data_IF_156180236741
#
_entry.id   IF_156180236741
#
_cell.length_a   1.000
_cell.length_b   1.000
_cell.length_c   1.000
_cell.angle_alpha   90.00
_cell.angle_beta   90.00
_cell.angle_gamma   90.00
#
_symmetry.space_group_name_H-M   'P 1'
#
loop_
_entity.id
_entity.type
_entity.pdbx_description
1 polymer ?
#
# COMPACT_ATOMS: atom_id res chain seq x y z
N UNK A 1 15.32 59.77 28.19
CA UNK A 1 14.23 58.80 28.88
C UNK A 1 12.91 59.10 28.70
N UNK A 2 12.53 60.26 28.32
CA UNK A 2 11.29 59.92 28.25
C UNK A 2 10.45 59.85 27.06
N UNK A 3 11.22 59.73 25.74
CA UNK A 3 10.87 59.46 24.72
C UNK A 3 10.52 57.61 24.44
N UNK A 4 11.13 56.59 25.39
CA UNK A 4 11.03 55.12 24.92
C UNK A 4 10.73 54.73 26.02
N UNK A 5 9.99 55.39 27.38
CA UNK A 5 8.60 55.11 28.19
C UNK A 5 7.41 55.51 27.12
N UNK A 6 6.95 56.19 26.31
CA UNK A 6 6.51 56.59 25.77
C UNK A 6 5.92 55.45 24.15
N UNK A 7 6.89 55.08 23.78
CA UNK A 7 7.13 54.08 22.97
C UNK A 7 6.62 52.48 23.19
N UNK A 8 6.91 52.09 24.41
CA UNK A 8 7.19 50.93 25.62
C UNK A 8 5.27 51.37 25.89
N UNK A 9 4.89 52.15 26.01
CA UNK A 9 3.35 52.64 26.69
C UNK A 9 2.26 52.55 25.37
N UNK A 10 3.06 52.71 24.24
CA UNK A 10 2.15 53.06 22.97
C UNK A 10 1.84 51.33 22.75
N UNK A 11 3.36 50.71 22.46
CA UNK A 11 2.75 49.29 21.88
C UNK A 11 2.33 48.27 23.33
N UNK A 12 2.47 48.43 24.37
CA UNK A 12 1.61 47.48 25.56
C UNK A 12 -0.17 48.19 25.27
N UNK A 13 -0.37 49.27 25.24
CA UNK A 13 -1.89 49.51 24.75
C UNK A 13 -2.07 49.16 23.61
N UNK A 14 -1.32 48.71 22.06
CA UNK A 14 -1.60 48.43 21.07
C UNK A 14 -2.38 46.99 21.26
N UNK A 15 -1.19 46.10 21.80
CA UNK A 15 -0.91 44.96 22.27
C UNK A 15 -2.37 44.71 23.02
N UNK A 16 -2.98 45.33 23.97
CA UNK A 16 -4.03 44.88 24.80
C UNK A 16 -5.83 45.44 23.95
N UNK A 17 -5.05 46.23 23.55
CA UNK A 17 -6.42 46.50 22.61
C UNK A 17 -6.58 45.43 21.12
N UNK A 18 -5.70 44.94 20.36
CA UNK A 18 -5.99 44.02 19.85
C UNK A 18 -5.97 42.09 20.32
N UNK A 19 -5.73 41.97 21.97
CA UNK A 19 -6.29 41.16 22.55
C UNK A 19 -7.52 41.05 22.88
N UNK A 20 -8.44 42.56 23.27
CA UNK A 20 -9.82 42.52 23.56
C UNK A 20 -10.45 42.80 22.65
N UNK A 21 -10.07 42.96 21.58
CA UNK A 21 -10.96 42.58 20.28
C UNK A 21 -11.34 41.61 19.69
N UNK A 22 -9.49 40.86 19.67
CA UNK A 22 -9.67 39.18 19.71
C UNK A 22 -10.71 38.76 20.30
N UNK A 23 -10.70 39.08 21.72
CA UNK A 23 -11.90 38.33 22.74
C UNK A 23 -13.21 38.56 22.51
N UNK A 24 -13.23 39.60 22.10
CA UNK A 24 -14.44 40.27 22.06
C UNK A 24 -15.45 40.05 20.46
N UNK A 25 -14.47 39.76 19.30
CA UNK A 25 -14.66 38.94 18.55
C UNK A 25 -14.48 37.31 18.24
N UNK A 26 -14.05 36.36 19.10
CA UNK A 26 -14.30 35.52 19.45
C UNK A 26 -15.76 35.25 20.67
N UNK A 27 -15.94 35.72 21.22
CA UNK A 27 -17.11 35.78 22.15
C UNK A 27 -18.54 36.46 21.06
N UNK A 28 -18.15 37.09 20.24
CA UNK A 28 -19.18 37.76 19.26
C UNK A 28 -19.53 36.63 18.48
N UNK A 29 -18.46 35.92 17.91
CA UNK A 29 -18.89 34.45 17.14
C UNK A 29 -19.36 33.30 17.63
N UNK A 30 -18.85 33.20 18.76
CA UNK A 30 -19.45 32.07 19.54
C UNK A 30 -21.15 32.40 19.77
N UNK A 31 -21.26 33.60 20.04
CA UNK A 31 -22.90 34.00 20.45
C UNK A 31 -23.18 33.88 18.97
N UNK A 32 -23.12 33.99 17.93
CA UNK A 32 -23.89 34.35 16.96
C UNK A 32 -24.84 32.91 16.15
N UNK A 33 -25.74 32.21 16.09
CA UNK A 33 -26.45 31.41 16.14
C UNK A 33 -26.13 30.36 14.76
N UNK A 34 -25.27 31.27 13.79
CA UNK A 34 -24.26 30.41 13.12
C UNK A 34 -23.13 30.02 13.19
N UNK A 35 -22.26 30.36 14.05
CA UNK A 35 -21.36 29.58 14.82
C UNK A 35 -21.62 28.19 15.91
N UNK A 36 -22.82 28.37 16.53
CA UNK A 36 -23.36 27.48 16.86
C UNK A 36 -23.82 26.19 16.39
N UNK A 37 -24.31 26.45 14.74
CA UNK A 37 -24.82 25.46 14.17
C UNK A 37 -23.78 25.12 13.30
N UNK A 38 -22.15 25.33 12.76
CA UNK A 38 -21.14 24.94 12.74
C UNK A 38 -20.49 23.92 13.58
N UNK A 39 -20.63 24.43 14.82
CA UNK A 39 -19.71 23.84 15.77
C UNK A 39 -21.13 22.15 16.00
N UNK A 40 -22.13 22.61 16.25
CA UNK A 40 -23.26 21.20 16.10
C UNK A 40 -22.61 20.19 15.21
N UNK A 41 -22.57 20.61 13.64
CA UNK A 41 -22.32 20.41 12.29
C UNK A 41 -20.87 19.41 12.90
N UNK A 42 -20.11 20.04 12.89
CA UNK A 42 -19.04 19.45 13.20
C UNK A 42 -18.61 18.33 14.16
N UNK A 43 -19.87 18.64 15.45
CA UNK A 43 -19.86 17.39 16.13
C UNK A 43 -20.83 16.13 15.81
N UNK A 44 -21.91 16.47 14.95
CA UNK A 44 -22.16 15.37 14.59
C UNK A 44 -21.49 14.50 13.22
N UNK A 45 -20.91 15.19 12.30
CA UNK A 45 -19.50 14.83 11.67
C UNK A 45 -18.79 14.06 12.57
N UNK A 46 -18.06 14.30 13.47
CA UNK A 46 -17.06 13.49 14.54
C UNK A 46 -17.32 12.50 14.96
N UNK A 47 -18.79 12.28 15.36
CA UNK A 47 -19.52 11.16 15.85
C UNK A 47 -19.86 10.52 14.89
N UNK A 48 -20.19 10.70 13.77
CA UNK A 48 -20.43 9.90 12.56
C UNK A 48 -19.34 9.42 11.99
N UNK A 49 -18.38 9.76 11.83
CA UNK A 49 -16.92 9.41 11.47
C UNK A 49 -15.95 8.71 12.81
N UNK A 50 -16.67 8.66 13.74
CA UNK A 50 -15.82 8.11 14.65
C UNK A 50 -15.93 6.68 14.83
N UNK A 51 -14.55 6.06 14.80
CA UNK A 51 -14.37 4.38 15.12
C UNK A 51 -14.21 4.43 16.25
N UNK A 52 -15.14 4.49 17.15
CA UNK A 52 -14.84 3.38 18.46
C UNK A 52 -14.23 2.27 18.09
N UNK A 53 -13.60 1.46 19.86
CA UNK A 53 -13.09 0.22 19.53
C UNK A 53 -14.04 -0.85 19.95
N UNK A 54 -15.27 -0.33 20.68
CA UNK A 54 -16.56 -1.28 20.76
C UNK A 54 -17.00 -1.71 19.30
N UNK A 55 -17.51 -0.30 18.30
CA UNK A 55 -17.65 -1.04 17.06
C UNK A 55 -16.85 -1.73 16.17
N UNK A 56 -15.71 -1.29 16.42
CA UNK A 56 -14.53 -2.28 15.67
C UNK A 56 -14.37 -3.74 16.06
N UNK A 57 -14.89 -3.39 17.35
CA UNK A 57 -15.28 -5.09 17.94
C UNK A 57 -16.46 -5.73 17.27
N UNK A 58 -17.46 -4.92 17.52
CA UNK A 58 -18.93 -5.78 16.54
C UNK A 58 -18.46 -6.06 15.51
N UNK A 59 -18.02 -5.04 14.23
CA UNK A 59 -17.19 -5.67 13.23
C UNK A 59 -15.99 -6.73 12.96
N UNK A 60 -15.47 -7.17 13.88
CA UNK A 60 -14.69 -8.11 14.19
C UNK A 60 -15.51 -9.63 14.49
N UNK A 61 -16.25 -9.25 15.22
CA UNK A 61 -16.89 -10.77 15.44
C UNK A 61 -18.13 -10.86 14.59
N UNK A 62 -18.85 -10.14 13.96
CA UNK A 62 -19.68 -10.21 12.73
C UNK A 62 -18.57 -10.66 11.62
N UNK A 63 -17.86 -10.38 11.03
CA UNK A 63 -16.59 -10.92 9.99
C UNK A 63 -16.38 -12.25 10.06
N UNK A 64 -15.92 -12.49 12.00
CA UNK A 64 -15.90 -13.88 12.06
C UNK A 64 -16.54 -14.81 12.30
N UNK A 65 -17.90 -14.65 12.47
CA UNK A 65 -19.28 -15.21 11.79
C UNK A 65 -19.16 -15.44 10.48
N UNK A 66 -19.38 -14.70 9.57
CA UNK A 66 -19.39 -14.87 8.01
C UNK A 66 -18.18 -15.75 8.02
N UNK A 67 -17.00 -15.55 8.05
CA UNK A 67 -16.03 -16.22 7.81
C UNK A 67 -16.23 -17.90 8.19
N UNK A 68 -16.93 -18.20 9.35
CA UNK A 68 -16.81 -19.81 9.73
C UNK A 68 -18.03 -20.14 9.09
N UNK A 69 -19.28 -19.09 8.40
CA UNK A 69 -20.25 -19.42 7.48
C UNK A 69 -19.52 -19.90 6.48
N UNK A 70 -18.77 -19.01 6.00
CA UNK A 70 -18.32 -18.90 4.00
C UNK A 70 -17.16 -20.49 4.26
N UNK A 71 -16.14 -20.84 5.37
CA UNK A 71 -15.75 -22.44 5.44
C UNK A 71 -16.56 -23.38 5.88
N UNK A 72 -17.64 -23.48 6.26
CA UNK A 72 -18.81 -24.31 6.48
C UNK A 72 -19.53 -24.86 5.06
N UNK A 73 -19.65 -23.89 4.83
CA UNK A 73 -20.62 -24.88 2.82
C UNK A 73 -20.03 -23.85 1.83
N UNK A 74 -20.30 -24.22 0.82
CA UNK A 74 -20.48 -23.23 -0.52
C UNK A 74 -21.68 -22.52 -0.57
N UNK A 75 -21.30 -20.59 -0.59
CA UNK A 75 -22.56 -20.01 -0.61
C UNK A 75 -22.99 -19.92 1.05
N UNK A 76 -22.25 -20.16 1.94
CA UNK A 76 -23.17 -20.13 3.43
C UNK A 76 -22.98 -18.77 3.82
N UNK A 77 -21.96 -18.22 2.87
CA UNK A 77 -21.76 -16.45 3.42
C UNK A 77 -21.20 -15.91 2.32
N UNK A 78 -21.16 -14.90 2.18
CA UNK A 78 -20.69 -13.60 0.87
C UNK A 78 -19.01 -13.61 0.98
N UNK A 79 -18.27 -14.06 2.08
CA UNK A 79 -17.04 -14.40 2.35
C UNK A 79 -16.77 -15.46 1.97
N UNK A 80 -16.30 -15.55 0.48
CA UNK A 80 -15.82 -16.95 -0.02
C UNK A 80 -14.79 -17.50 0.54
N UNK A 81 -13.56 -16.97 1.41
CA UNK A 81 -12.80 -17.72 2.18
C UNK A 81 -11.84 -18.50 1.65
N UNK A 82 -11.23 -18.22 0.13
CA UNK A 82 -10.10 -18.48 -0.37
C UNK A 82 -8.76 -18.91 -0.19
N UNK A 83 -8.55 -20.09 -0.51
CA UNK A 83 -7.05 -20.37 0.36
C UNK A 83 -5.97 -19.08 -0.33
N UNK A 84 -5.48 -18.69 0.67
CA UNK A 84 -4.74 -17.99 0.66
C UNK A 84 -2.56 -18.65 0.17
N UNK A 85 -3.15 -20.11 0.90
CA UNK A 85 -1.40 -20.58 0.81
C UNK A 85 -0.71 -20.02 1.64
N UNK A 86 -1.03 -19.56 2.32
CA UNK A 86 -0.18 -18.62 3.63
C UNK A 86 -0.22 -19.78 4.70
N UNK A 87 0.71 -20.25 5.34
CA UNK A 87 0.79 -21.37 6.57
C UNK A 87 1.55 -20.93 7.62
N UNK A 88 2.96 -19.67 7.20
CA UNK A 88 2.96 -19.14 8.37
C UNK A 88 3.13 -17.61 8.57
N UNK A 89 3.12 -17.07 9.57
CA UNK A 89 3.21 -15.62 9.86
C UNK A 89 4.61 -15.20 10.29
N UNK A 90 5.05 -13.78 10.22
CA UNK A 90 6.10 -13.45 10.18
C UNK A 90 6.14 -13.36 11.70
N UNK A 91 7.57 -13.99 12.67
CA UNK A 91 7.70 -13.62 13.56
C UNK A 91 8.67 -12.24 13.59
N UNK A 92 8.97 -11.78 13.27
CA UNK A 92 10.17 -10.47 13.66
C UNK A 92 11.40 -10.67 13.75
N UNK A 93 11.97 -12.02 13.50
CA UNK A 93 13.01 -13.12 13.37
C UNK A 93 14.04 -12.74 12.01
N UNK A 94 13.18 -12.12 10.95
CA UNK A 94 13.16 -12.28 9.63
C UNK A 94 14.73 -11.63 9.26
N UNK A 95 15.89 -12.34 8.75
CA UNK A 95 16.80 -11.49 8.44
C UNK A 95 17.15 -11.99 7.02
N UNK A 96 18.09 -10.65 6.36
CA UNK A 96 18.31 -10.74 4.57
C UNK A 96 17.65 -9.70 4.04
N UNK A 97 18.28 -9.90 2.61
CA UNK A 97 17.96 -8.82 1.75
C UNK A 97 16.37 -9.45 0.93
N UNK A 98 15.12 -8.54 0.89
CA UNK A 98 14.19 -9.02 0.40
C UNK A 98 14.29 -8.04 -1.04
N UNK A 99 12.96 -8.53 -2.02
CA UNK A 99 12.37 -8.11 -3.25
C UNK A 99 11.20 -7.99 -2.88
N UNK A 100 10.62 -6.81 -3.46
CA UNK A 100 9.31 -6.59 -3.70
C UNK A 100 8.99 -6.31 -4.96
N UNK A 101 7.78 -6.64 -5.72
CA UNK A 101 7.53 -5.86 -7.02
C UNK A 101 6.07 -6.03 -7.04
N UNK A 102 5.12 -4.58 -7.02
CA UNK A 102 3.84 -3.89 -6.85
C UNK A 102 3.46 -3.76 -8.31
N UNK A 103 3.01 -4.69 -9.09
CA UNK A 103 2.11 -4.34 -10.25
C UNK A 103 0.93 -3.62 -10.35
N UNK A 104 0.41 -2.70 -10.40
CA UNK A 104 -0.59 -1.52 -9.64
C UNK A 104 -1.67 -1.32 -11.30
N UNK A 105 -1.99 -0.27 -11.61
CA UNK A 105 -2.13 0.49 -12.98
C UNK A 105 -1.55 0.95 -13.81
N UNK A 106 -1.48 2.29 -13.74
CA UNK A 106 -0.43 2.83 -14.58
C UNK A 106 1.40 2.80 -14.25
N UNK A 107 1.46 2.46 -13.10
CA UNK A 107 2.55 2.47 -12.58
C UNK A 107 2.91 1.02 -11.98
N UNK A 108 4.27 0.83 -11.80
CA UNK A 108 4.78 -0.57 -10.99
C UNK A 108 5.67 0.15 -10.24
N UNK A 109 6.15 -0.56 -8.78
CA UNK A 109 7.21 -0.60 -7.88
C UNK A 109 7.53 -1.68 -7.60
N UNK A 110 9.06 -1.18 -7.81
CA UNK A 110 10.14 -2.17 -7.16
C UNK A 110 11.11 -1.82 -5.79
N UNK A 111 10.44 -2.27 -4.92
CA UNK A 111 11.35 -2.46 -3.42
C UNK A 111 12.85 -3.27 -2.54
N UNK A 112 13.71 -2.85 -2.62
CA UNK A 112 14.58 -3.67 -1.60
C UNK A 112 14.62 -3.39 -0.22
N UNK A 113 14.58 -4.41 0.23
CA UNK A 113 14.74 -4.13 2.23
C UNK A 113 15.66 -4.68 2.57
N UNK A 114 16.68 -4.60 3.22
CA UNK A 114 17.54 -5.35 4.13
C UNK A 114 16.78 -5.37 5.45
N UNK A 115 16.50 -6.48 6.35
CA UNK A 115 16.03 -7.01 7.65
C UNK A 115 16.80 -7.49 8.08
N UNK A 116 17.26 -7.24 9.42
CA UNK A 116 17.88 -7.23 10.75
C UNK A 116 17.49 -8.17 12.14
N UNK A 117 16.37 -8.52 11.73
CA UNK A 117 15.73 -9.58 12.88
C UNK A 117 14.86 -8.27 14.06
N UNK A 118 14.93 -9.29 15.07
CA UNK A 118 14.38 -8.71 16.18
C UNK A 118 15.07 -7.40 17.04
N UNK A 119 16.16 -6.98 16.59
CA UNK A 119 16.68 -6.04 17.34
C UNK A 119 16.74 -4.85 16.36
N UNK A 120 16.44 -4.97 15.04
CA UNK A 120 16.37 -3.95 13.99
C UNK A 120 15.64 -4.29 12.54
N UNK A 121 14.38 -4.15 12.67
CA UNK A 121 13.32 -5.18 11.74
C UNK A 121 13.78 -4.56 10.31
N UNK A 122 14.20 -3.50 10.13
CA UNK A 122 14.44 -2.75 8.71
C UNK A 122 15.74 -1.90 9.23
N UNK A 123 16.95 -2.58 8.45
CA UNK A 123 18.15 -2.33 8.01
C UNK A 123 17.77 -1.14 7.23
N UNK A 124 17.48 -0.90 6.14
CA UNK A 124 17.60 0.23 4.79
C UNK A 124 16.58 -0.67 4.22
N UNK A 125 16.15 0.21 3.30
CA UNK A 125 15.03 -0.13 2.50
C UNK A 125 14.99 1.23 1.55
N UNK A 126 14.80 0.31 -0.21
CA UNK A 126 15.16 1.68 -1.05
C UNK A 126 13.62 1.34 -2.20
N UNK A 127 12.94 2.19 -2.81
CA UNK A 127 11.89 2.09 -4.03
C UNK A 127 11.86 2.69 -5.12
N UNK A 128 12.02 2.72 -6.03
CA UNK A 128 11.78 2.92 -7.36
C UNK A 128 10.30 2.71 -8.02
N UNK A 129 9.99 3.53 -7.96
CA UNK A 129 8.43 3.92 -9.15
C UNK A 129 8.98 4.00 -10.40
N UNK A 130 8.16 3.06 -11.77
CA UNK A 130 8.36 3.21 -13.12
C UNK A 130 6.98 3.01 -13.21
N UNK A 131 6.72 4.28 -14.74
CA UNK A 131 5.47 4.59 -15.09
C UNK A 131 5.66 3.71 -16.34
N UNK A 132 4.63 2.84 -16.82
CA UNK A 132 4.48 2.05 -17.88
C UNK A 132 3.68 2.87 -18.63
N UNK A 133 4.40 2.88 -19.89
CA UNK A 133 3.85 3.19 -21.39
C UNK A 133 2.42 2.65 -21.59
N UNK A 134 1.42 3.37 -22.08
CA UNK A 134 0.78 3.04 -23.07
C UNK A 134 0.58 1.85 -23.74
N UNK A 135 1.47 2.05 -24.72
CA UNK A 135 1.53 0.82 -25.62
C UNK A 135 2.45 -0.45 -25.05
N UNK A 136 2.90 -0.34 -23.80
CA UNK A 136 3.15 -1.74 -22.87
C UNK A 136 2.33 -2.10 -22.09
N UNK A 137 1.00 -1.62 -21.88
CA UNK A 137 -0.46 -1.63 -21.73
C UNK A 137 -1.19 -2.47 -22.25
N UNK A 138 -1.22 -1.96 -23.52
CA UNK A 138 -2.10 -2.47 -24.31
C UNK A 138 -1.43 -3.34 -25.47
N UNK A 139 -0.28 -3.65 -24.89
CA UNK A 139 0.36 -4.77 -26.26
C UNK A 139 -0.07 -5.90 -27.19
N UNK A 140 -0.11 -6.70 -27.92
CA UNK A 140 -0.63 -8.31 -28.65
C UNK A 140 0.64 -8.96 -27.86
N UNK A 141 1.38 -8.69 -27.00
CA UNK A 141 2.55 -10.02 -26.56
C UNK A 141 2.62 -9.40 -25.18
N UNK A 142 2.23 -10.36 -23.88
CA UNK A 142 3.07 -10.52 -22.92
C UNK A 142 4.33 -10.19 -22.54
N UNK A 143 5.24 -10.68 -23.81
CA UNK A 143 6.68 -10.04 -23.41
C UNK A 143 6.89 -8.98 -23.18
N UNK A 144 6.11 -7.81 -24.33
CA UNK A 144 6.26 -6.68 -23.84
C UNK A 144 5.99 -6.27 -22.71
N UNK A 145 5.51 -6.54 -21.91
CA UNK A 145 5.12 -5.87 -20.29
C UNK A 145 5.78 -6.82 -19.58
N UNK A 146 6.81 -7.89 -19.70
CA UNK A 146 6.88 -8.97 -18.89
C UNK A 146 8.63 -8.16 -19.14
N UNK A 147 9.12 -8.77 -19.84
CA UNK A 147 10.19 -7.81 -20.56
C UNK A 147 10.60 -6.17 -20.13
N UNK A 148 9.46 -5.53 -20.04
CA UNK A 148 10.01 -3.78 -19.38
C UNK A 148 10.01 -4.31 -18.07
N UNK A 149 9.35 -4.80 -17.72
CA UNK A 149 9.57 -4.98 -16.05
C UNK A 149 10.46 -5.77 -15.54
N UNK A 150 10.64 -6.87 -16.30
CA UNK A 150 12.36 -7.66 -15.96
C UNK A 150 13.59 -6.69 -15.97
N UNK A 151 13.80 -5.74 -17.43
CA UNK A 151 14.71 -4.54 -17.65
C UNK A 151 14.64 -3.49 -16.25
N UNK A 152 13.53 -3.26 -15.54
CA UNK A 152 13.51 -2.08 -14.96
C UNK A 152 13.97 -2.74 -13.19
N UNK A 153 13.55 -4.58 -13.38
CA UNK A 153 14.09 -4.67 -11.78
C UNK A 153 15.64 -5.42 -11.97
N UNK A 154 16.37 -5.39 -13.57
CA UNK A 154 17.57 -5.62 -13.66
C UNK A 154 18.08 -4.49 -13.55
N UNK A 155 17.75 -3.20 -14.21
CA UNK A 155 18.25 -1.90 -13.57
C UNK A 155 18.78 -1.28 -11.86
N UNK A 156 17.50 -1.61 -11.31
CA UNK A 156 17.27 -1.40 -9.89
C UNK A 156 18.08 -2.57 -9.01
N UNK A 157 18.24 -3.74 -9.38
CA UNK A 157 19.77 -4.81 -8.55
C UNK A 157 20.76 -4.36 -9.05
N UNK A 158 20.92 -4.11 -10.20
CA UNK A 158 22.40 -3.12 -10.51
C UNK A 158 22.82 -1.77 -9.55
N UNK A 159 21.78 -1.62 -9.07
CA UNK A 159 22.06 -0.09 -7.99
C UNK A 159 22.06 -0.70 -6.48
N UNK A 160 22.30 -1.93 -6.61
CA UNK A 160 23.11 -2.19 -4.96
C UNK A 160 24.01 -2.04 -4.50
N UNK A 161 23.96 -1.48 -3.51
CA UNK A 161 24.62 -0.59 -2.81
C UNK A 161 25.35 -1.74 -1.44
N UNK A 162 26.53 -1.02 -1.30
CA UNK A 162 27.38 -1.92 0.13
C UNK A 162 26.16 -2.23 1.00
N UNK A 163 25.57 -1.60 1.49
CA UNK A 163 24.70 -1.88 2.85
C UNK A 163 23.29 -2.67 2.79
N UNK A 164 23.49 -3.67 1.28
CA UNK A 164 22.56 -4.63 1.33
C UNK A 164 23.29 -5.65 1.02
N UNK A 165 22.83 -7.02 1.94
CA UNK A 165 23.88 -8.07 1.92
C UNK A 165 22.85 -9.62 1.65
N UNK A 166 23.39 -10.01 -0.04
CA UNK A 166 22.59 -11.04 0.17
C UNK A 166 24.41 -12.35 0.01
N UNK A 167 24.08 -13.19 1.13
CA UNK A 167 24.61 -14.33 1.86
C UNK A 167 24.79 -15.48 0.88
N UNK A 168 26.29 -15.49 0.70
CA UNK A 168 26.45 -16.69 -0.71
C UNK A 168 26.22 -17.62 -0.21
N UNK A 169 25.33 -18.28 -1.71
CA UNK A 169 24.59 -18.78 -1.94
C UNK A 169 22.90 -18.77 -2.12
N UNK A 170 22.50 -17.82 -1.65
CA UNK A 170 20.90 -17.34 -1.45
C UNK A 170 21.05 -16.94 -3.01
N UNK A 171 19.88 -17.03 -3.41
CA UNK A 171 19.29 -16.49 -4.59
C UNK A 171 18.59 -15.42 -4.02
N UNK A 172 18.12 -14.22 -4.94
CA UNK A 172 17.18 -13.14 -4.02
C UNK A 172 15.61 -13.90 -4.23
N UNK A 173 15.41 -13.19 -3.71
CA UNK A 173 13.30 -13.67 -2.91
C UNK A 173 13.07 -12.38 -3.39
N UNK A 174 11.55 -12.91 -4.58
CA UNK A 174 10.80 -11.54 -4.95
C UNK A 174 9.55 -11.59 -4.24
N UNK A 175 8.90 -10.87 -3.57
CA UNK A 175 7.69 -10.99 -3.25
C UNK A 175 7.09 -10.27 -4.44
N UNK A 176 6.21 -10.93 -5.53
CA UNK A 176 5.28 -10.41 -6.58
C UNK A 176 3.57 -10.15 -6.20
N UNK A 177 3.44 -8.66 -6.02
CA UNK A 177 2.40 -8.24 -5.80
C UNK A 177 1.64 -8.28 -7.29
N UNK A 178 0.84 -8.73 -7.74
CA UNK A 178 -0.56 -8.29 -9.06
C UNK A 178 -1.53 -8.18 -8.40
N UNK A 179 -1.82 -6.67 -8.82
CA UNK A 179 -3.62 -6.45 -8.44
C UNK A 179 -4.44 -6.43 -9.42
N UNK A 180 -4.73 -7.88 -10.02
CA UNK A 180 -5.51 -7.90 -11.10
C UNK A 180 -6.13 -9.46 -10.92
N UNK A 181 -6.79 -9.52 -11.03
CA UNK A 181 -7.89 -11.08 -10.67
C UNK A 181 -6.99 -12.37 -11.26
N UNK A 182 -6.77 -13.06 -10.38
CA UNK A 182 -5.82 -14.33 -10.55
C UNK A 182 -6.64 -15.58 -9.56
N UNK A 183 -6.94 -16.36 -10.62
CA UNK A 183 -6.39 -17.80 -9.42
C UNK A 183 -5.65 -18.41 -9.40
N UNK A 184 -5.69 -18.39 -7.98
CA UNK A 184 -4.49 -18.69 -7.50
C UNK A 184 -3.89 -20.09 -6.95
N UNK A 185 -2.66 -20.87 -7.32
CA UNK A 185 -2.99 -22.28 -7.92
C UNK A 185 -1.68 -22.53 -6.19
N UNK A 186 -0.58 -22.26 -6.22
CA UNK A 186 0.39 -21.89 -5.20
C UNK A 186 0.56 -20.94 -4.23
N UNK A 187 2.14 -20.49 -3.22
CA UNK A 187 2.16 -19.79 -2.97
C UNK A 187 2.56 -18.56 -4.15
N UNK A 188 3.49 -19.11 -5.13
CA UNK A 188 4.06 -18.60 -6.24
C UNK A 188 3.59 -18.90 -7.68
N UNK A 189 2.19 -19.14 -8.02
CA UNK A 189 1.86 -19.42 -9.06
C UNK A 189 0.23 -18.76 -8.95
N UNK A 190 0.28 -18.53 -9.91
CA UNK A 190 -1.51 -17.72 -10.20
C UNK A 190 -1.70 -17.68 -11.66
N UNK A 191 -2.83 -18.16 -12.23
CA UNK A 191 -3.54 -17.82 -13.80
C UNK A 191 -4.18 -16.75 -13.71
N UNK A 192 -4.25 -15.50 -14.39
CA UNK A 192 -4.36 -14.12 -14.95
C UNK A 192 -6.20 -14.89 -14.89
N UNK A 193 -7.09 -14.12 -14.43
CA UNK A 193 -8.57 -14.17 -14.79
C UNK A 193 -8.75 -13.12 -16.37
N UNK A 194 -8.31 -12.19 -16.01
CA UNK A 194 -8.65 -10.88 -16.78
C UNK A 194 -8.08 -9.70 -16.39
N UNK A 195 -7.96 -8.92 -17.25
CA UNK A 195 -7.38 -7.86 -17.18
C UNK A 195 -7.79 -6.74 -16.62
N UNK A 196 -7.51 -5.53 -16.24
CA UNK A 196 -8.25 -4.55 -15.34
C UNK A 196 -7.56 -3.11 -15.33
N UNK A 197 -8.07 -1.85 -15.22
CA UNK A 197 -7.44 -0.76 -14.84
C UNK A 197 -6.29 -0.45 -16.19
N UNK A 198 -7.30 -0.71 -17.55
CA UNK A 198 -6.75 -0.24 -18.75
C UNK A 198 -5.83 -0.53 -19.31
N UNK A 199 -5.45 -2.08 -18.78
CA UNK A 199 -4.60 -3.35 -19.47
C UNK A 199 -5.44 -4.08 -20.20
N UNK A 200 -4.92 -4.31 -21.80
CA UNK A 200 -5.60 -5.37 -22.66
C UNK A 200 -4.49 -6.03 -23.28
N UNK A 201 -3.45 -7.32 -22.52
CA UNK A 201 -2.78 -8.16 -23.23
C UNK A 201 -3.44 -9.55 -23.42
N UNK A 202 -3.93 -10.10 -24.43
CA UNK A 202 -5.00 -11.17 -24.78
C UNK A 202 -3.89 -12.58 -24.40
N UNK A 203 -2.89 -12.27 -24.54
CA UNK A 203 -1.93 -13.71 -24.37
C UNK A 203 -1.48 -14.34 -23.23
N UNK A 204 -1.83 -13.28 -22.00
CA UNK A 204 -1.43 -13.80 -20.41
C UNK A 204 -2.69 -14.02 -19.96
N UNK A 205 -4.18 -13.94 -20.40
CA UNK A 205 -5.08 -14.43 -20.01
C UNK A 205 -6.00 -15.58 -20.12
N UNK A 206 -5.44 -16.64 -18.81
CA UNK A 206 -5.39 -18.10 -18.84
C UNK A 206 -3.94 -18.28 -18.67
N UNK A 207 -2.90 -17.74 -18.40
CA UNK A 207 -1.48 -17.75 -18.45
C UNK A 207 -0.81 -17.79 -16.45
N UNK A 208 -0.18 -18.38 -16.31
CA UNK A 208 0.52 -17.96 -14.73
C UNK A 208 1.30 -17.15 -15.27
N UNK A 209 0.99 -15.77 -14.16
CA UNK A 209 1.52 -14.49 -14.30
C UNK A 209 2.91 -14.80 -13.80
N UNK A 210 3.20 -15.60 -12.99
CA UNK A 210 4.98 -15.62 -12.23
C UNK A 210 5.45 -16.71 -13.45
N UNK A 211 5.14 -17.45 -13.73
CA UNK A 211 5.90 -18.35 -15.09
C UNK A 211 6.29 -16.97 -16.18
N UNK A 212 5.55 -16.10 -16.76
CA UNK A 212 5.73 -15.14 -17.67
C UNK A 212 6.71 -14.20 -17.22
N UNK A 213 6.80 -13.66 -15.64
CA UNK A 213 7.77 -12.90 -15.21
C UNK A 213 9.03 -13.91 -14.81
N UNK A 214 8.99 -14.68 -14.59
CA UNK A 214 10.21 -15.48 -14.64
C UNK A 214 11.15 -16.15 -15.98
N UNK A 215 10.42 -15.85 -17.18
CA UNK A 215 11.03 -16.63 -18.08
C UNK A 215 10.99 -14.49 -18.68
N UNK A 216 10.65 -13.58 -18.60
CA UNK A 216 11.30 -11.98 -18.84
C UNK A 216 12.84 -11.59 -17.91
N UNK A 217 12.78 -12.26 -16.39
CA UNK A 217 13.50 -12.19 -15.81
C UNK A 217 14.88 -12.96 -16.29
N UNK A 218 14.78 -14.51 -16.76
CA UNK A 218 16.09 -15.24 -17.21
C UNK A 218 16.41 -14.67 -17.92
N UNK A 219 15.41 -13.71 -19.35
CA UNK A 219 16.15 -13.67 -20.73
C UNK A 219 16.93 -12.35 -20.39
N UNK A 220 16.64 -11.18 -19.24
CA UNK A 220 17.24 -10.25 -18.91
C UNK A 220 18.31 -10.64 -17.68
N UNK A 221 19.07 -12.32 -18.03
CA UNK A 221 20.41 -12.60 -16.82
C UNK A 221 20.03 -11.93 -15.28
N UNK A 222 18.56 -12.30 -14.96
CA UNK A 222 18.80 -11.73 -13.17
C UNK A 222 18.44 -13.17 -12.69
N UNK A 223 19.24 -13.17 -11.79
CA UNK A 223 18.88 -14.14 -10.96
C UNK A 223 17.97 -14.01 -9.29
N UNK A 224 16.90 -13.94 -9.80
CA UNK A 224 15.83 -13.90 -8.47
C UNK A 224 14.78 -14.69 -8.86
N UNK A 225 14.41 -14.99 -7.79
CA UNK A 225 13.10 -15.98 -8.04
C UNK A 225 11.85 -15.07 -6.99
N UNK A 226 10.79 -15.63 -8.07
CA UNK A 226 9.48 -15.02 -7.47
C UNK A 226 9.20 -15.99 -6.22
N UNK A 227 9.18 -15.70 -4.50
CA UNK A 227 8.95 -16.73 -3.63
C UNK A 227 7.33 -16.69 -3.46
N UNK A 228 6.66 -15.33 -3.61
CA UNK A 228 4.91 -15.71 -3.16
C UNK A 228 4.76 -14.57 -4.41
N UNK A 229 3.50 -15.15 -4.95
CA UNK A 229 2.07 -14.01 -5.45
C UNK A 229 1.31 -13.81 -4.67
N UNK A 230 0.85 -12.30 -4.23
CA UNK A 230 -0.23 -11.64 -3.16
C UNK A 230 -1.14 -10.75 -4.75
N UNK A 231 -1.88 -11.04 -4.62
CA UNK A 231 -3.26 -10.67 -5.40
C UNK A 231 -4.08 -10.19 -4.45
N UNK A 232 -3.58 -8.31 -4.68
CA UNK A 232 -4.70 -7.55 -4.09
C UNK A 232 -5.68 -7.26 -5.14
N UNK A 233 -6.94 -8.30 -5.38
CA UNK A 233 -8.30 -7.54 -6.10
C UNK A 233 -9.35 -7.73 -5.54
N UNK A 234 -10.25 -6.96 -5.13
CA UNK A 234 -11.60 -7.21 -4.64
C UNK A 234 -12.55 -7.83 -5.38
N UNK A 235 -12.29 -7.76 -6.50
CA UNK A 235 -12.85 -8.78 -7.49
C UNK A 235 -12.47 -10.27 -7.99
N UNK A 236 -11.77 -11.00 -6.99
CA UNK A 236 -11.68 -12.32 -6.94
C UNK A 236 -12.87 -12.75 -6.52
N UNK A 237 -13.95 -12.79 -7.71
CA UNK A 237 -15.58 -13.43 -7.42
C UNK A 237 -15.41 -14.34 -9.03
N UNK A 238 -15.13 -15.52 -8.92
CA UNK A 238 -15.91 -16.54 -9.62
C UNK A 238 -17.30 -16.36 -9.53
#
# INVERSE_FOLDING_TARGET
MGKLVVGVSVVCTAAVVCGVAVLLMKRRMKNSGEWGKVEALLKDFEEKCATPVGKLKQVADAMTVEMHAGLASEGGSKLKMLISYVDNLPTGDEEGLFYALDLGGTNFRVMRVQLGGKEKRIVKHEVKEVSIPQNVMAGSSSEVLFDFIATALAEFVATEGDDFHLPPGRQRELGFTFSFPVKQLSIASGTLIKWTKGFSIEDVVGQDVVGELAKAMERAGLDVRVAALVSFSPNQIQ
#
